data_IF_561482651664
#
_entry.id   IF_561482651664
#
_cell.length_a   1.000
_cell.length_b   1.000
_cell.length_c   1.000
_cell.angle_alpha   90.00
_cell.angle_beta   90.00
_cell.angle_gamma   90.00
#
_symmetry.space_group_name_H-M   'P 1'
#
loop_
_entity.id
_entity.type
_entity.pdbx_description
1 polymer ?
#
# COMPACT_ATOMS: atom_id res chain seq x y z
N UNK A 1 -7.90 4.69 0.05
CA UNK A 1 -8.84 5.26 0.78
C UNK A 1 -9.43 6.32 0.00
N UNK A 2 -10.77 7.70 1.28
CA UNK A 2 -10.83 8.43 0.10
C UNK A 2 -10.42 9.44 0.29
N UNK A 3 -8.88 9.56 -0.43
CA UNK A 3 -8.30 10.92 -0.06
C UNK A 3 -8.59 12.33 -0.70
N UNK A 4 -9.37 12.20 -1.28
CA UNK A 4 -9.86 13.70 -1.61
C UNK A 4 -10.85 15.03 -0.26
N UNK A 5 -11.23 13.37 0.86
CA UNK A 5 -12.11 14.19 1.69
C UNK A 5 -11.97 13.78 3.09
N UNK A 6 -10.78 12.59 3.26
CA UNK A 6 -10.22 12.84 4.36
C UNK A 6 -8.22 12.52 4.15
N UNK A 7 -7.64 12.82 5.19
CA UNK A 7 -6.11 12.36 4.90
C UNK A 7 -5.73 11.12 4.93
N UNK A 8 -4.72 11.03 3.58
CA UNK A 8 -4.73 9.72 2.76
C UNK A 8 -3.90 8.79 3.63
N UNK A 9 -4.08 7.77 3.83
CA UNK A 9 -3.36 6.37 4.51
C UNK A 9 -3.63 6.55 5.67
N UNK A 10 -5.07 7.13 6.26
CA UNK A 10 -5.39 7.01 7.58
C UNK A 10 -6.95 6.35 7.71
N UNK A 11 -6.90 5.93 9.32
CA UNK A 11 -8.30 4.95 9.01
C UNK A 11 -9.45 5.60 8.94
N UNK A 12 -9.60 7.06 9.26
CA UNK A 12 -10.11 7.55 8.73
C UNK A 12 -11.15 8.46 7.02
N UNK A 13 -9.80 8.05 5.96
CA UNK A 13 -9.91 8.01 5.06
C UNK A 13 -10.45 6.24 4.37
N UNK A 14 -9.88 5.25 4.94
CA UNK A 14 -10.73 4.28 4.88
C UNK A 14 -11.72 4.00 5.27
N UNK A 15 -12.22 4.34 6.43
CA UNK A 15 -13.63 3.78 6.83
C UNK A 15 -14.81 4.54 5.83
N UNK A 16 -14.66 5.91 5.55
CA UNK A 16 -15.04 7.36 4.77
C UNK A 16 -15.46 5.72 3.03
N UNK A 17 -14.32 5.35 2.67
CA UNK A 17 -14.35 4.50 1.37
C UNK A 17 -14.86 3.53 1.27
N UNK A 18 -15.08 2.45 3.30
CA UNK A 18 -15.80 1.47 3.20
C UNK A 18 -17.45 1.77 2.74
N UNK A 19 -17.43 3.16 3.92
CA UNK A 19 -19.10 3.67 3.92
C UNK A 19 -19.49 3.96 2.31
N UNK A 20 -19.02 4.32 1.30
CA UNK A 20 -19.28 4.69 0.16
C UNK A 20 -18.91 3.67 -1.16
N UNK A 21 -18.96 2.48 -0.30
CA UNK A 21 -18.76 1.30 -0.99
C UNK A 21 -18.30 0.63 -1.78
N UNK A 22 -16.52 1.23 -1.23
CA UNK A 22 -15.50 0.69 -2.33
C UNK A 22 -15.46 -1.09 -2.01
N UNK A 23 -15.34 -1.48 -3.03
CA UNK A 23 -15.01 -2.93 -3.19
C UNK A 23 -13.51 -3.24 -2.62
N UNK A 24 -12.28 -2.04 -2.77
CA UNK A 24 -10.81 -2.40 -2.56
C UNK A 24 -11.11 -0.96 -1.56
N UNK A 25 -9.49 -1.34 -1.05
CA UNK A 25 -8.68 0.01 -0.61
C UNK A 25 -7.23 0.12 -1.38
N UNK A 26 -7.17 0.99 -1.46
CA UNK A 26 -5.56 0.88 -1.95
C UNK A 26 -4.45 1.96 -0.65
N UNK A 27 -3.29 1.14 -0.38
CA UNK A 27 -3.20 1.15 0.55
C UNK A 27 -1.20 1.44 0.28
N UNK A 28 -0.09 2.06 1.02
CA UNK A 28 1.20 2.08 1.01
C UNK A 28 2.05 1.69 2.07
N UNK A 29 2.81 1.05 2.20
CA UNK A 29 3.53 0.56 3.13
C UNK A 29 4.75 0.84 3.39
N UNK A 30 5.52 1.16 4.83
CA UNK A 30 6.74 0.82 4.90
C UNK A 30 7.37 0.44 5.86
N UNK A 31 8.23 0.16 6.36
CA UNK A 31 8.84 0.09 8.23
C UNK A 31 9.43 1.31 9.00
N UNK A 32 9.01 0.87 10.17
CA UNK A 32 9.57 1.80 11.20
C UNK A 32 10.72 1.12 11.62
N UNK A 33 11.75 1.85 12.02
CA UNK A 33 13.30 1.53 12.23
C UNK A 33 13.11 -0.08 13.54
N UNK A 34 11.79 -0.01 14.41
CA UNK A 34 11.88 -1.07 15.36
C UNK A 34 11.03 -1.95 14.04
N UNK A 35 10.59 -2.23 13.16
CA UNK A 35 10.26 -3.03 12.52
C UNK A 35 8.77 -3.43 12.32
N UNK A 36 7.76 -2.58 12.59
CA UNK A 36 6.35 -2.35 12.25
C UNK A 36 6.39 -1.91 11.12
N UNK A 37 5.06 -2.79 10.33
CA UNK A 37 4.59 -2.13 9.10
C UNK A 37 3.57 -1.13 9.29
N UNK A 38 3.88 0.17 8.85
CA UNK A 38 3.05 1.29 8.98
C UNK A 38 2.47 1.87 7.58
N UNK A 39 1.55 2.46 7.37
CA UNK A 39 0.67 2.60 6.12
C UNK A 39 0.93 4.33 6.11
N UNK A 40 1.83 4.11 5.06
CA UNK A 40 2.15 5.62 4.82
C UNK A 40 3.11 5.54 3.30
N UNK A 41 2.32 6.81 2.50
CA UNK A 41 2.86 7.18 0.77
C UNK A 41 4.69 7.67 1.20
N UNK A 42 4.79 8.95 1.99
CA UNK A 42 5.84 9.74 1.44
C UNK A 42 7.25 8.86 2.78
N UNK A 43 8.48 9.03 2.36
CA UNK A 43 9.67 8.82 2.82
C UNK A 43 9.79 9.41 3.97
N UNK A 44 9.34 10.67 4.76
CA UNK A 44 9.18 11.19 5.57
C UNK A 44 7.67 12.10 5.83
N UNK A 45 7.30 12.92 7.28
CA UNK A 45 6.60 13.61 7.09
C UNK A 45 6.57 15.12 7.23
N UNK A 46 7.58 15.47 6.31
CA UNK A 46 7.46 16.71 6.02
C UNK A 46 6.07 17.65 5.46
N UNK A 47 5.05 16.62 4.56
CA UNK A 47 3.63 17.08 3.93
C UNK A 47 3.05 16.99 5.15
N UNK A 48 3.02 15.85 5.52
CA UNK A 48 1.81 15.53 6.74
C UNK A 48 1.84 16.48 7.87
N UNK A 49 3.08 16.81 8.50
CA UNK A 49 3.41 17.05 9.69
C UNK A 49 4.12 18.47 10.20
N UNK A 50 4.72 18.72 8.74
CA UNK A 50 6.43 19.74 9.08
C UNK A 50 7.55 19.07 9.62
N UNK A 51 7.22 17.77 9.82
CA UNK A 51 8.56 17.15 10.97
C UNK A 51 9.24 16.06 9.63
N UNK A 52 10.84 16.48 9.64
CA UNK A 52 11.81 15.89 8.97
C UNK A 52 12.69 14.89 9.85
N UNK A 53 11.47 13.83 9.95
CA UNK A 53 12.03 12.60 10.59
C UNK A 53 11.40 11.49 9.51
N UNK A 54 12.70 10.98 8.87
CA UNK A 54 12.67 9.87 7.83
C UNK A 54 11.32 8.37 8.64
N UNK A 55 10.91 7.77 7.48
CA UNK A 55 9.60 6.63 8.22
C UNK A 55 10.65 5.69 9.18
N UNK A 56 11.63 5.30 8.48
CA UNK A 56 13.15 4.21 8.83
C UNK A 56 13.71 4.83 10.05
N UNK A 57 14.11 5.37 10.29
CA UNK A 57 14.17 6.49 11.69
C UNK A 57 13.30 6.50 12.57
N UNK A 58 11.99 6.27 12.49
CA UNK A 58 11.27 6.63 13.73
C UNK A 58 10.84 5.24 14.22
N UNK A 59 10.68 4.99 15.84
CA UNK A 59 10.04 3.62 15.96
C UNK A 59 8.41 3.55 15.85
N UNK A 60 8.31 2.36 16.07
CA UNK A 60 6.51 2.82 15.83
C UNK A 60 6.11 3.79 17.50
N UNK A 61 6.70 3.69 18.63
CA UNK A 61 6.31 4.35 19.33
C UNK A 61 6.41 5.87 19.14
N UNK A 62 7.57 6.14 18.57
CA UNK A 62 7.16 8.06 18.14
C UNK A 62 6.15 8.20 17.24
N UNK A 63 6.34 7.18 16.23
CA UNK A 63 5.29 7.57 14.70
C UNK A 63 4.16 7.67 15.07
N UNK A 64 3.29 7.08 15.96
CA UNK A 64 2.13 7.15 16.62
C UNK A 64 1.96 8.44 17.33
N UNK A 65 2.53 9.09 17.27
CA UNK A 65 2.20 10.58 18.12
C UNK A 65 2.01 11.51 17.35
N UNK A 66 2.67 11.38 15.84
CA UNK A 66 2.69 12.11 14.90
C UNK A 66 1.21 12.63 14.30
N UNK A 67 0.53 13.59 15.02
CA UNK A 67 -0.48 14.30 13.79
C UNK A 67 -0.35 14.09 12.19
N UNK A 68 -0.94 12.90 11.22
CA UNK A 68 -0.91 12.83 9.99
C UNK A 68 -2.26 13.17 9.55
N UNK A 69 -3.11 14.03 10.26
CA UNK A 69 -4.86 14.67 10.17
C UNK A 69 -5.13 16.12 9.65
N UNK A 70 -4.38 16.66 10.79
CA UNK A 70 -4.71 18.01 10.83
C UNK A 70 -4.07 19.43 9.77
N UNK A 71 -3.37 18.68 9.00
CA UNK A 71 -2.88 19.23 7.72
C UNK A 71 -3.80 19.42 6.53
N UNK A 72 -4.78 18.17 6.72
CA UNK A 72 -5.38 17.88 5.79
C UNK A 72 -6.85 19.35 6.00
N UNK A 73 -7.32 19.34 7.60
CA UNK A 73 -8.33 19.64 8.07
C UNK A 73 -8.53 19.23 9.57
N UNK A 74 -8.54 20.26 10.81
CA UNK A 74 -8.70 20.61 12.28
C UNK A 74 -9.46 19.27 12.45
N UNK A 75 -10.45 18.63 11.79
CA UNK A 75 -10.97 17.82 12.24
C UNK A 75 -10.46 16.64 12.29
N UNK A 76 -9.36 16.29 11.48
CA UNK A 76 -8.52 14.76 11.82
C UNK A 76 -7.23 14.88 12.25
N UNK A 77 -7.03 16.41 13.16
CA UNK A 77 -5.91 16.80 13.54
C UNK A 77 -5.40 14.78 14.85
N UNK A 78 -6.69 14.34 15.34
CA UNK A 78 -6.39 13.38 16.24
C UNK A 78 -6.20 12.10 14.69
N UNK A 79 -6.04 12.09 13.57
CA UNK A 79 -5.45 10.95 13.15
C UNK A 79 -4.16 10.30 12.87
N UNK A 80 -3.68 9.08 13.18
CA UNK A 80 -2.21 8.80 13.52
C UNK A 80 -1.87 8.17 12.13
N UNK A 81 -0.71 7.46 11.97
CA UNK A 81 -0.24 6.79 10.89
C UNK A 81 -0.76 5.42 11.43
N UNK A 82 -1.55 4.51 10.82
CA UNK A 82 -2.16 3.33 11.25
C UNK A 82 -1.00 2.25 11.02
N UNK A 83 -1.12 1.15 11.44
CA UNK A 83 -0.01 -0.16 11.31
C UNK A 83 -0.94 -0.87 10.06
N UNK A 84 -0.47 -1.62 9.15
CA UNK A 84 -0.89 -2.99 8.25
C UNK A 84 -2.09 -3.62 9.01
N UNK A 85 -1.62 -4.15 10.11
CA UNK A 85 -2.39 -4.85 10.95
C UNK A 85 -4.14 -3.71 11.15
N UNK A 86 -3.84 -2.58 11.64
CA UNK A 86 -4.62 -2.40 11.87
C UNK A 86 -5.71 -1.50 10.31
N UNK A 87 -5.67 -1.23 9.64
CA UNK A 87 -6.16 -1.50 8.14
C UNK A 87 -6.65 -2.90 8.34
N UNK A 88 -5.94 -3.82 7.99
CA UNK A 88 -6.83 -4.76 7.66
C UNK A 88 -8.22 -5.76 8.57
N UNK A 89 -7.53 -4.86 9.37
CA UNK A 89 -8.57 -5.28 11.10
C UNK A 89 -9.95 -5.00 10.58
N UNK A 90 -9.73 -3.37 10.08
CA UNK A 90 -10.93 -2.39 9.74
C UNK A 90 -11.81 -2.90 8.83
N UNK A 91 -10.62 -3.59 7.43
CA UNK A 91 -11.26 -3.70 6.08
C UNK A 91 -11.82 -5.27 6.11
N UNK A 92 -11.25 -6.12 7.06
CA UNK A 92 -12.15 -7.63 7.24
C UNK A 92 -13.51 -7.14 6.96
N UNK A 93 -13.74 -8.20 6.26
CA UNK A 93 -15.62 -8.55 5.52
C UNK A 93 -16.51 -7.45 5.09
N UNK A 94 -15.43 -6.26 4.77
CA UNK A 94 -15.92 -5.35 4.50
C UNK A 94 -15.96 -4.43 3.14
N UNK A 95 -14.13 -4.84 2.48
CA UNK A 95 -13.43 -4.27 1.44
C UNK A 95 -12.44 -5.24 1.57
N UNK A 96 -11.86 -5.42 0.35
CA UNK A 96 -10.03 -5.78 -0.19
C UNK A 96 -9.16 -4.89 0.11
N UNK A 97 -8.19 -5.21 -0.40
CA UNK A 97 -7.14 -4.39 -0.02
C UNK A 97 -5.90 -4.95 -0.90
N UNK A 98 -5.49 -3.44 -1.70
CA UNK A 98 -4.49 -3.60 -2.40
C UNK A 98 -3.07 -2.83 -1.69
N UNK A 99 -2.27 -4.28 -1.33
CA UNK A 99 -0.75 -3.29 -0.32
C UNK A 99 0.41 -2.66 -1.54
N UNK A 100 0.42 -1.34 -1.29
CA UNK A 100 2.10 -1.11 -1.93
C UNK A 100 3.18 -1.03 -1.39
N UNK A 101 4.07 -2.25 -1.70
CA UNK A 101 5.41 -1.89 -1.08
C UNK A 101 6.01 -0.97 -1.52
N UNK A 102 6.57 0.13 -0.79
CA UNK A 102 7.43 1.30 -0.93
C UNK A 102 9.01 0.79 -0.21
N UNK A 103 9.81 1.03 -1.45
CA UNK A 103 11.14 1.06 -1.21
C UNK A 103 12.10 1.73 -1.57
N UNK A 104 12.64 2.76 -0.68
CA UNK A 104 12.83 3.68 -0.58
C UNK A 104 14.87 3.26 0.09
N UNK A 105 15.45 2.27 0.21
CA UNK A 105 17.03 1.63 0.09
C UNK A 105 16.90 1.69 1.66
N UNK A 106 16.20 1.77 2.63
CA UNK A 106 16.19 1.23 3.87
C UNK A 106 15.20 0.27 4.47
N UNK A 107 14.73 -0.61 3.71
CA UNK A 107 13.83 -2.22 3.99
C UNK A 107 14.96 -2.97 4.44
N UNK A 108 14.20 -3.59 5.18
CA UNK A 108 14.97 -4.45 6.02
C UNK A 108 14.54 -5.48 5.43
N UNK A 109 12.92 -6.22 5.59
CA UNK A 109 12.26 -7.27 5.82
C UNK A 109 10.52 -7.20 5.96
N UNK A 110 10.42 -6.19 4.29
CA UNK A 110 9.24 -5.92 4.20
C UNK A 110 8.03 -6.58 3.73
N UNK A 111 8.71 -7.37 2.78
CA UNK A 111 8.03 -8.25 2.28
C UNK A 111 7.44 -9.54 3.32
N UNK A 112 8.31 -10.64 4.17
CA UNK A 112 8.38 -11.38 5.45
C UNK A 112 6.77 -10.76 6.01
N UNK A 113 7.25 -9.54 6.80
CA UNK A 113 6.57 -8.93 7.45
C UNK A 113 5.24 -8.78 7.23
N UNK A 114 4.98 -8.53 5.81
CA UNK A 114 3.58 -7.86 5.30
C UNK A 114 3.00 -9.72 5.03
N UNK A 115 3.61 -10.37 4.58
CA UNK A 115 2.84 -11.64 4.89
C UNK A 115 2.68 -12.04 6.28
N UNK A 116 3.57 -12.06 7.21
CA UNK A 116 3.16 -12.88 8.47
C UNK A 116 1.81 -11.90 9.29
N UNK A 117 1.68 -10.50 8.65
CA UNK A 117 0.54 -9.68 9.51
C UNK A 117 -0.46 -10.72 8.40
N UNK A 118 -0.58 -10.36 6.99
CA UNK A 118 -1.76 -11.06 6.33
C UNK A 118 -2.00 -12.51 6.53
N UNK A 119 -1.86 -13.39 6.47
CA UNK A 119 -1.33 -14.88 7.29
C UNK A 119 -2.10 -14.69 8.23
N UNK A 120 -1.57 -14.03 9.72
CA UNK A 120 -1.95 -14.04 10.75
C UNK A 120 -3.49 -13.70 11.34
N UNK A 121 -3.42 -12.42 10.22
CA UNK A 121 -4.79 -11.81 10.23
C UNK A 121 -6.17 -12.81 9.45
N UNK A 122 -5.36 -14.07 8.18
CA UNK A 122 -6.78 -14.68 7.85
C UNK A 122 -6.97 -14.23 6.49
N UNK A 123 -6.25 -13.13 5.62
CA UNK A 123 -7.17 -12.01 5.00
C UNK A 123 -5.95 -12.71 3.65
N UNK A 124 -5.66 -13.70 3.16
CA UNK A 124 -4.60 -13.66 2.21
C UNK A 124 -5.77 -13.78 0.90
N UNK A 125 -6.77 -14.02 0.93
CA UNK A 125 -7.89 -14.28 -0.35
C UNK A 125 -8.64 -12.97 -0.39
N UNK A 126 -8.27 -12.14 0.64
CA UNK A 126 -8.85 -10.43 0.57
C UNK A 126 -7.64 -9.37 0.54
N UNK A 127 -6.35 -9.77 -0.15
CA UNK A 127 -5.16 -9.09 -0.17
C UNK A 127 -4.68 -9.05 -1.67
N UNK A 128 -4.45 -7.93 -2.12
CA UNK A 128 -3.07 -8.27 -3.37
C UNK A 128 -1.85 -7.38 -2.96
N UNK A 129 -0.67 -7.53 -3.71
CA UNK A 129 0.09 -7.02 -3.45
C UNK A 129 0.54 -6.45 -4.41
N UNK A 130 1.06 -4.36 -4.56
CA UNK A 130 1.88 -4.41 -5.51
C UNK A 130 3.08 -3.52 -5.23
N UNK A 131 3.69 -3.36 -6.44
CA UNK A 131 4.93 -2.68 -6.35
C UNK A 131 5.50 -1.66 -7.41
N UNK A 132 6.35 -0.89 -7.52
CA UNK A 132 6.92 -0.22 -8.69
C UNK A 132 8.30 -0.60 -8.76
N UNK A 133 9.17 -1.50 -7.73
CA UNK A 133 10.14 -2.57 -7.44
C UNK A 133 9.35 -3.79 -7.98
N UNK A 134 10.31 -4.40 -9.54
CA UNK A 134 9.68 -5.76 -9.86
C UNK A 134 10.34 -6.72 -9.24
N UNK A 135 11.40 -6.68 -8.58
CA UNK A 135 12.44 -7.77 -7.68
C UNK A 135 11.49 -7.90 -6.43
N UNK A 136 11.18 -6.79 -5.86
CA UNK A 136 10.65 -7.06 -4.36
C UNK A 136 9.21 -7.54 -4.33
N UNK A 137 8.35 -7.86 -5.98
CA UNK A 137 6.99 -8.59 -5.91
C UNK A 137 7.31 -9.73 -6.29
N UNK A 138 8.72 -10.18 -6.80
CA UNK A 138 9.30 -11.48 -7.37
C UNK A 138 9.64 -11.67 -6.03
N UNK A 139 9.89 -11.65 -4.99
CA UNK A 139 10.16 -12.24 -3.36
C UNK A 139 8.54 -12.55 -2.68
N UNK A 140 7.66 -11.56 -2.95
CA UNK A 140 6.60 -12.27 -2.42
C UNK A 140 6.33 -13.41 -3.43
N UNK A 141 6.44 -13.33 -4.52
CA UNK A 141 5.91 -14.53 -5.52
C UNK A 141 6.92 -15.83 -4.56
N UNK A 142 8.15 -15.90 -4.62
CA UNK A 142 9.16 -16.60 -4.23
C UNK A 142 8.72 -17.20 -2.80
N UNK A 143 8.59 -16.56 -2.09
CA UNK A 143 8.20 -17.03 -0.81
C UNK A 143 6.33 -17.47 -0.91
N UNK A 144 5.21 -16.76 -1.52
CA UNK A 144 4.17 -17.02 -1.72
C UNK A 144 3.51 -17.07 -3.01
N UNK A 145 3.75 -18.76 -3.65
CA UNK A 145 2.97 -18.65 -5.15
C UNK A 145 1.88 -18.27 -5.47
N UNK A 146 1.25 -18.30 -4.72
CA UNK A 146 -0.52 -18.55 -5.08
C UNK A 146 -1.00 -17.18 -4.55
N UNK A 147 -0.11 -16.21 -4.08
CA UNK A 147 -0.72 -14.72 -3.75
C UNK A 147 -0.79 -13.96 -4.92
N UNK A 148 -1.94 -13.35 -4.94
CA UNK A 148 -1.97 -12.34 -5.90
C UNK A 148 -1.05 -11.18 -6.07
N UNK A 149 -0.32 -11.02 -6.99
CA UNK A 149 0.81 -9.89 -7.22
C UNK A 149 0.45 -9.24 -8.35
N UNK A 150 0.84 -7.85 -8.18
CA UNK A 150 0.70 -6.53 -9.49
C UNK A 150 2.27 -5.83 -9.26
N UNK A 151 2.54 -5.50 -10.61
CA UNK A 151 3.20 -4.57 -10.78
C UNK A 151 2.93 -3.16 -11.30
N UNK A 152 3.19 -2.47 -10.56
CA UNK A 152 2.75 -1.13 -10.06
C UNK A 152 3.44 -0.20 -11.43
N UNK A 153 3.43 0.92 -12.71
CA UNK A 153 4.05 1.14 -13.47
C UNK A 153 3.86 2.40 -13.97
N UNK A 154 4.51 3.57 -14.01
CA UNK A 154 4.31 5.04 -14.36
C UNK A 154 5.07 5.19 -16.03
N UNK A 155 5.66 4.47 -16.35
CA UNK A 155 6.10 3.66 -17.57
C UNK A 155 6.11 2.88 -18.44
N UNK A 156 5.89 3.13 -19.67
CA UNK A 156 5.90 1.65 -20.61
C UNK A 156 7.51 1.81 -20.84
N UNK A 157 7.96 0.81 -20.31
CA UNK A 157 8.92 0.55 -20.75
C UNK A 157 9.41 -1.36 -21.09
N UNK A 158 9.62 -1.61 -21.91
CA UNK A 158 9.38 -2.88 -22.21
C UNK A 158 8.14 -3.66 -22.63
N UNK A 159 7.63 -5.29 -22.08
CA UNK A 159 6.38 -5.67 -22.71
C UNK A 159 6.16 -6.39 -21.38
N UNK A 160 5.44 -5.57 -20.57
CA UNK A 160 4.83 -5.07 -19.15
C UNK A 160 3.93 -6.83 -19.06
N UNK A 161 3.35 -6.95 -20.11
CA UNK A 161 2.29 -8.11 -19.99
C UNK A 161 2.70 -9.31 -20.32
N UNK A 162 4.10 -9.62 -20.02
CA UNK A 162 4.96 -10.85 -20.30
C UNK A 162 5.75 -10.92 -18.88
N UNK A 163 5.44 -10.17 -17.71
CA UNK A 163 6.15 -10.08 -16.64
C UNK A 163 5.19 -11.30 -16.13
N UNK A 164 6.20 -11.66 -14.89
CA UNK A 164 5.39 -12.97 -13.72
C UNK A 164 4.50 -12.26 -13.00
N UNK A 165 3.46 -11.58 -13.18
CA UNK A 165 2.56 -10.82 -12.43
C UNK A 165 1.17 -11.25 -12.37
N UNK A 166 0.09 -10.94 -12.13
CA UNK A 166 -1.25 -11.64 -11.79
C UNK A 166 -2.05 -9.92 -12.53
N UNK A 167 -1.92 -8.88 -12.50
CA UNK A 167 -1.94 -7.70 -12.76
C UNK A 167 -1.29 -6.41 -13.15
N UNK A 168 -1.37 -5.61 -13.63
CA UNK A 168 -0.99 -4.16 -14.09
C UNK A 168 -1.20 -3.04 -13.68
N UNK A 169 -0.95 -2.42 -12.52
CA UNK A 169 -1.05 -1.33 -11.77
C UNK A 169 -0.61 0.32 -12.90
N UNK A 170 -1.15 0.84 -13.56
CA UNK A 170 -0.39 1.73 -14.83
C UNK A 170 -0.73 3.28 -14.73
N UNK A 171 0.01 4.03 -14.94
CA UNK A 171 -0.62 5.72 -15.16
C UNK A 171 -1.72 5.31 -16.46
N UNK A 172 -2.67 6.40 -16.45
CA UNK A 172 -4.13 6.30 -17.16
C UNK A 172 -3.28 6.52 -18.47
N UNK A 173 -2.08 7.04 -18.55
CA UNK A 173 -2.13 7.18 -19.98
C UNK A 173 -1.20 5.91 -21.03
N UNK A 174 -0.78 5.09 -20.43
CA UNK A 174 -0.47 4.01 -20.81
C UNK A 174 -1.77 2.88 -20.94
N UNK A 175 -2.61 3.08 -20.21
CA UNK A 175 -4.16 2.11 -20.49
C UNK A 175 -4.90 2.49 -21.63
N UNK A 176 -3.89 2.50 -23.14
CA UNK A 176 -4.54 2.39 -23.92
C UNK A 176 -5.75 0.86 -24.43
N UNK A 177 -6.35 1.00 -24.98
CA UNK A 177 -7.13 0.03 -25.59
C UNK A 177 -6.66 -1.31 -26.42
N UNK A 178 -4.95 -0.84 -27.09
CA UNK A 178 -4.64 -1.96 -27.46
C UNK A 178 -3.65 -2.25 -26.44
N UNK A 179 -2.78 -1.38 -25.10
CA UNK A 179 -2.23 -2.54 -24.29
C UNK A 179 -3.32 -3.35 -22.98
N UNK A 180 -4.26 -2.79 -22.60
CA UNK A 180 -5.37 -3.48 -22.35
C UNK A 180 -6.00 -4.64 -22.92
N UNK A 181 -6.12 -4.73 -24.14
CA UNK A 181 -6.05 -6.27 -24.46
C UNK A 181 -5.10 -7.13 -24.93
N UNK A 182 -3.68 -6.86 -24.88
CA UNK A 182 -2.11 -7.58 -24.93
C UNK A 182 -2.53 -8.04 -23.66
N UNK A 183 -2.61 -7.31 -22.48
CA UNK A 183 -2.38 -7.39 -20.90
C UNK A 183 -3.30 -8.89 -20.77
N UNK A 184 -4.54 -8.43 -21.04
CA UNK A 184 -6.01 -9.57 -20.59
C UNK A 184 -5.72 -10.84 -21.39
N UNK A 185 -5.04 -10.86 -22.60
CA UNK A 185 -4.49 -11.75 -23.85
C UNK A 185 -3.24 -13.05 -22.75
N UNK A 186 -2.71 -12.12 -22.00
CA UNK A 186 -2.03 -12.83 -20.57
C UNK A 186 -2.23 -13.01 -19.99
N UNK A 187 -3.35 -12.59 -19.50
CA UNK A 187 -4.29 -13.50 -17.84
C UNK A 187 -4.00 -12.44 -16.99
N UNK A 188 -3.64 -10.89 -17.51
CA UNK A 188 -3.32 -9.83 -16.80
C UNK A 188 -4.89 -8.84 -16.63
#
# INVERSE_FOLDING_TARGET
GAAGRAPENTLASMRMAIEDGADWLEIDVQESTDGQVMVIHDSDFMKLANLNMMVWDGSFAEIREIDVGGWFDPQFSAERVPTLAAVLELARGKAHVVIELKYYGHDQQLEQRVIDIVERLGMVDDVAIMSLKYDGIQTIRALRPDWTIGLLSATASGNLAKLDVDFLAVATGLATPGFVRRSQDQGK
#
